data_IF_960820979499
#
_entry.id   IF_960820979499
#
_cell.length_a   1.000
_cell.length_b   1.000
_cell.length_c   1.000
_cell.angle_alpha   90.00
_cell.angle_beta   90.00
_cell.angle_gamma   90.00
#
_symmetry.space_group_name_H-M   'P 1'
#
loop_
_entity.id
_entity.type
_entity.pdbx_description
1 polymer ?
#
# COMPACT_ATOMS: atom_id res chain seq x y z
N UNK A 1 40.41 -12.01 1.96
CA UNK A 1 40.03 -12.44 1.13
C UNK A 1 39.65 -10.95 0.37
N UNK A 2 40.15 -10.74 -0.53
CA UNK A 2 39.54 -9.26 -0.95
C UNK A 2 38.41 -9.01 -1.58
N UNK A 3 37.36 -8.13 -1.39
CA UNK A 3 36.31 -7.22 -1.60
C UNK A 3 36.84 -6.05 -2.32
N UNK A 4 37.31 -5.44 -3.60
CA UNK A 4 37.69 -4.14 -4.25
C UNK A 4 38.90 -3.92 -3.62
N UNK A 5 39.31 -2.73 -3.21
CA UNK A 5 40.44 -1.86 -2.39
C UNK A 5 40.98 -2.33 -0.88
N UNK A 6 39.64 -3.22 -0.13
CA UNK A 6 39.87 -3.37 0.86
C UNK A 6 40.42 -4.51 1.62
N UNK A 7 41.50 -4.76 1.90
CA UNK A 7 41.79 -5.73 2.63
C UNK A 7 41.37 -5.99 4.02
N UNK A 8 40.59 -6.98 4.04
CA UNK A 8 39.54 -7.81 5.27
C UNK A 8 40.52 -8.18 6.15
N UNK A 9 40.65 -7.98 7.43
CA UNK A 9 41.26 -8.42 8.49
C UNK A 9 40.91 -9.38 9.22
N UNK A 10 40.64 -10.47 9.94
CA UNK A 10 40.41 -11.67 10.67
C UNK A 10 39.93 -10.82 12.04
N UNK A 11 40.32 -9.50 12.56
CA UNK A 11 39.24 -9.13 13.10
C UNK A 11 38.19 -8.20 12.80
N UNK A 12 37.85 -7.68 11.97
CA UNK A 12 36.64 -7.17 11.00
C UNK A 12 35.81 -7.81 10.86
N UNK A 13 36.71 -9.82 10.74
CA UNK A 13 35.78 -10.64 10.19
C UNK A 13 34.64 -11.31 11.35
N UNK A 14 35.78 -11.06 12.88
CA UNK A 14 34.84 -11.57 14.23
C UNK A 14 33.69 -10.42 14.67
N UNK A 15 34.34 -9.21 14.65
CA UNK A 15 33.44 -8.41 14.81
C UNK A 15 31.89 -7.94 13.77
N UNK A 16 32.38 -8.06 12.60
CA UNK A 16 31.10 -8.19 11.70
C UNK A 16 30.37 -9.70 11.73
N UNK A 17 30.87 -10.60 12.34
CA UNK A 17 29.82 -11.97 12.87
C UNK A 17 28.82 -11.30 14.38
N UNK A 18 29.48 -10.60 15.09
CA UNK A 18 29.37 -10.42 16.47
C UNK A 18 27.78 -9.64 15.74
N UNK A 19 28.37 -8.41 15.37
CA UNK A 19 27.03 -7.57 14.55
C UNK A 19 25.88 -8.29 13.93
N UNK A 20 26.45 -9.22 13.39
CA UNK A 20 24.82 -9.97 12.68
C UNK A 20 24.51 -10.42 14.01
N UNK A 21 24.96 -11.42 14.85
CA UNK A 21 24.47 -12.24 15.59
C UNK A 21 23.42 -11.06 16.84
N UNK A 22 24.18 -9.66 17.13
CA UNK A 22 23.09 -9.09 17.96
C UNK A 22 21.94 -8.37 16.99
N UNK A 23 21.92 -8.30 15.48
CA UNK A 23 20.76 -7.96 14.49
C UNK A 23 19.56 -8.97 14.83
N UNK A 24 20.97 -10.14 14.40
CA UNK A 24 19.48 -11.31 14.26
C UNK A 24 18.90 -11.22 15.89
N UNK A 25 19.47 -11.26 16.85
CA UNK A 25 18.53 -11.15 18.16
C UNK A 25 17.54 -10.45 18.55
N UNK A 26 17.72 -8.73 18.15
CA UNK A 26 17.36 -8.02 18.18
C UNK A 26 15.79 -8.33 16.89
N UNK A 27 16.16 -8.46 15.80
CA UNK A 27 15.37 -9.11 14.82
C UNK A 27 14.35 -10.06 14.97
N UNK A 28 14.77 -11.27 15.71
CA UNK A 28 13.78 -11.80 16.79
C UNK A 28 12.77 -11.34 17.46
N UNK A 29 13.66 -10.78 17.97
CA UNK A 29 12.53 -9.71 19.25
C UNK A 29 11.47 -8.98 18.46
N UNK A 30 11.46 -8.38 17.77
CA UNK A 30 10.92 -7.55 16.66
C UNK A 30 9.90 -7.94 15.95
N UNK A 31 10.02 -9.26 15.00
CA UNK A 31 9.65 -10.35 14.56
C UNK A 31 7.91 -11.44 15.60
N UNK A 32 8.76 -11.24 16.41
CA UNK A 32 7.90 -12.05 17.85
C UNK A 32 6.51 -11.02 18.22
N UNK A 33 6.88 -9.71 18.03
CA UNK A 33 5.59 -9.05 18.29
C UNK A 33 4.87 -8.71 17.37
N UNK A 34 5.51 -8.50 16.08
CA UNK A 34 4.54 -8.66 14.70
C UNK A 34 3.91 -10.21 14.17
N UNK A 35 4.97 -11.46 14.85
CA UNK A 35 3.95 -12.41 14.73
C UNK A 35 3.02 -12.64 15.84
N UNK A 36 2.64 -12.05 16.57
CA UNK A 36 1.57 -11.92 17.77
C UNK A 36 0.81 -11.35 17.48
N UNK A 37 0.68 -9.67 16.73
CA UNK A 37 -0.40 -9.06 16.65
C UNK A 37 -0.69 -9.57 15.19
N UNK A 38 -0.31 -10.21 14.44
CA UNK A 38 -0.61 -11.34 13.22
C UNK A 38 -1.95 -12.65 13.49
N UNK A 39 -1.19 -13.19 14.64
CA UNK A 39 -1.98 -14.47 15.18
C UNK A 39 -3.10 -13.49 15.47
N UNK A 40 -3.02 -12.67 16.37
CA UNK A 40 -4.55 -12.08 16.89
C UNK A 40 -5.57 -11.72 15.77
N UNK A 41 -5.33 -10.96 14.60
CA UNK A 41 -5.86 -10.72 13.84
C UNK A 41 -6.24 -11.75 12.86
N UNK A 42 -5.32 -12.66 12.72
CA UNK A 42 -6.11 -13.93 12.06
C UNK A 42 -6.87 -14.84 12.84
N UNK A 43 -7.21 -14.72 14.31
CA UNK A 43 -7.89 -15.22 14.97
C UNK A 43 -9.49 -14.50 15.01
N UNK A 44 -8.99 -13.17 14.79
CA UNK A 44 -10.50 -12.40 14.71
C UNK A 44 -10.95 -12.50 13.51
N UNK A 45 -10.38 -12.59 12.67
CA UNK A 45 -10.82 -13.20 11.07
C UNK A 45 -11.37 -14.42 11.05
N UNK A 46 -11.29 -15.14 11.48
CA UNK A 46 -11.39 -16.81 11.80
C UNK A 46 -12.71 -17.09 12.63
N UNK A 47 -12.94 -16.14 13.51
CA UNK A 47 -14.00 -16.13 14.63
C UNK A 47 -14.52 -14.89 14.23
N UNK A 48 -14.85 -14.09 12.90
CA UNK A 48 -15.70 -13.03 12.79
C UNK A 48 -16.90 -13.86 11.78
N UNK A 49 -17.99 -13.64 12.40
CA UNK A 49 -19.15 -14.11 11.91
C UNK A 49 -19.78 -13.64 9.98
N UNK A 50 -20.11 -15.12 9.63
CA UNK A 50 -20.45 -14.80 8.07
C UNK A 50 -21.56 -14.39 8.52
N UNK A 51 -22.02 -13.41 7.16
CA UNK A 51 -23.53 -12.87 6.75
C UNK A 51 -23.78 -12.65 5.90
N UNK A 52 -24.79 -13.09 4.99
CA UNK A 52 -24.94 -13.28 3.39
C UNK A 52 -26.39 -12.72 3.26
N UNK A 53 -26.93 -11.96 4.07
CA UNK A 53 -28.71 -11.53 4.33
C UNK A 53 -28.73 -10.20 4.62
N UNK A 54 -30.05 -9.38 4.20
CA UNK A 54 -30.00 -8.11 4.68
C UNK A 54 -30.58 -7.95 6.29
N UNK A 55 -31.48 -8.83 6.58
CA UNK A 55 -32.01 -9.15 7.91
C UNK A 55 -31.13 -9.62 9.25
N UNK A 56 -29.99 -9.91 8.50
CA UNK A 56 -29.12 -10.81 9.12
C UNK A 56 -27.70 -9.72 9.29
N UNK A 57 -27.84 -8.54 8.83
CA UNK A 57 -26.99 -7.26 8.88
C UNK A 57 -27.64 -6.20 9.93
N UNK A 58 -28.69 -5.60 9.41
CA UNK A 58 -29.40 -5.11 10.74
C UNK A 58 -29.53 -5.77 12.08
N UNK A 59 -30.04 -7.14 11.75
CA UNK A 59 -29.81 -7.90 13.47
C UNK A 59 -28.69 -7.42 14.18
N UNK A 60 -27.46 -7.66 13.07
CA UNK A 60 -25.93 -7.76 13.54
C UNK A 60 -25.63 -6.56 14.01
N UNK A 61 -25.85 -5.54 13.59
CA UNK A 61 -25.62 -4.26 14.36
C UNK A 61 -26.75 -3.89 15.63
N UNK A 62 -27.61 -3.92 15.64
CA UNK A 62 -29.01 -4.13 16.50
C UNK A 62 -28.26 -5.03 17.62
N UNK A 63 -27.47 -6.28 17.98
CA UNK A 63 -27.13 -6.61 18.62
C UNK A 63 -26.15 -6.93 18.95
N UNK A 64 -24.91 -6.05 18.47
CA UNK A 64 -23.72 -5.95 19.08
C UNK A 64 -22.89 -7.29 18.85
N UNK A 65 -22.85 -8.00 17.19
CA UNK A 65 -22.48 -9.37 17.18
C UNK A 65 -21.01 -9.27 17.00
N UNK A 66 -20.45 -7.99 16.90
CA UNK A 66 -18.91 -7.46 16.99
C UNK A 66 -18.48 -7.85 14.93
N UNK A 67 -17.18 -8.18 15.13
CA UNK A 67 -16.61 -8.66 13.85
C UNK A 67 -17.27 -9.42 13.05
N UNK A 68 -17.42 -8.97 11.49
CA UNK A 68 -18.73 -10.00 10.93
C UNK A 68 -18.09 -9.38 9.50
N UNK A 69 -18.09 -10.46 8.62
CA UNK A 69 -17.81 -10.87 6.66
C UNK A 69 -19.65 -10.88 6.55
N UNK A 70 -19.99 -9.64 5.66
CA UNK A 70 -21.07 -9.41 5.08
C UNK A 70 -20.50 -9.67 3.76
N UNK A 71 -21.75 -10.44 2.96
CA UNK A 71 -21.76 -10.28 1.73
C UNK A 71 -22.61 -9.67 0.62
N UNK A 72 -22.84 -8.67 -0.03
CA UNK A 72 -23.48 -7.61 -0.73
C UNK A 72 -22.84 -6.95 -1.89
N UNK A 73 -23.62 -6.15 -2.19
CA UNK A 73 -23.72 -5.19 -3.09
C UNK A 73 -23.14 -3.97 -2.26
N UNK A 74 -22.26 -3.35 -2.51
CA UNK A 74 -22.22 -1.74 -2.30
C UNK A 74 -22.32 -0.87 -3.54
N UNK A 75 -23.27 0.12 -3.17
CA UNK A 75 -23.89 1.05 -4.55
C UNK A 75 -23.83 2.62 -4.43
N UNK A 76 -23.58 3.25 -4.90
CA UNK A 76 -23.96 5.14 -4.82
C UNK A 76 -25.24 5.03 -4.89
N UNK A 77 -25.90 6.20 -3.52
CA UNK A 77 -27.29 6.27 -3.96
C UNK A 77 -27.23 7.66 -4.88
N UNK A 78 -25.79 8.76 -5.01
CA UNK A 78 -25.66 9.75 -5.53
C UNK A 78 -25.06 9.49 -6.48
N UNK A 79 -24.83 9.56 -7.58
CA UNK A 79 -23.82 9.92 -8.78
C UNK A 79 -23.19 11.02 -8.97
N UNK A 80 -21.71 10.95 -9.23
CA UNK A 80 -20.96 12.24 -10.05
C UNK A 80 -20.57 12.11 -11.64
N UNK A 81 -20.80 13.26 -12.08
CA UNK A 81 -20.21 13.41 -13.39
C UNK A 81 -19.19 14.46 -13.90
N UNK A 82 -18.73 14.40 -14.56
CA UNK A 82 -17.41 15.46 -15.12
C UNK A 82 -17.58 15.74 -16.45
N UNK A 83 -17.82 17.10 -16.87
CA UNK A 83 -18.15 17.30 -18.41
C UNK A 83 -17.12 17.24 -19.20
N UNK A 84 -15.84 16.53 -18.78
CA UNK A 84 -14.89 15.88 -19.87
C UNK A 84 -14.49 14.52 -20.16
N UNK A 85 -15.62 13.74 -19.04
CA UNK A 85 -15.78 12.48 -19.60
C UNK A 85 -16.93 11.88 -19.62
N UNK A 86 -17.73 10.91 -20.23
CA UNK A 86 -18.63 10.16 -20.83
C UNK A 86 -19.21 9.52 -19.40
N UNK A 87 -20.18 9.09 -18.49
CA UNK A 87 -20.76 8.85 -17.65
C UNK A 87 -20.90 9.22 -16.51
N UNK A 88 -21.59 8.61 -15.39
CA UNK A 88 -22.21 8.57 -14.22
C UNK A 88 -21.41 7.74 -13.05
N UNK A 89 -20.82 7.83 -11.93
CA UNK A 89 -19.62 7.77 -11.08
C UNK A 89 -20.05 7.42 -9.98
N UNK A 90 -19.22 7.05 -9.15
CA UNK A 90 -19.04 6.34 -7.39
C UNK A 90 -18.79 7.72 -6.76
N UNK A 91 -16.89 7.81 -8.03
CA UNK A 91 -16.04 8.62 -7.45
C UNK A 91 -15.28 9.21 -8.60
N UNK A 92 -14.81 10.06 -8.96
CA UNK A 92 -14.03 10.65 -10.22
C UNK A 92 -12.74 11.11 -9.63
N UNK A 93 -11.60 11.12 -9.76
CA UNK A 93 -10.30 11.97 -9.10
C UNK A 93 -9.32 12.07 -10.40
N UNK A 94 -9.20 13.49 -10.88
CA UNK A 94 -8.64 14.03 -11.93
C UNK A 94 -7.41 14.19 -11.78
N UNK A 95 -6.29 14.30 -11.86
CA UNK A 95 -5.03 14.86 -12.27
C UNK A 95 -4.83 15.73 -13.77
N UNK A 96 -4.42 16.72 -12.91
CA UNK A 96 -4.03 17.51 -14.47
C UNK A 96 -2.47 17.63 -14.07
N UNK A 97 -1.76 17.18 -15.33
CA UNK A 97 -0.52 17.33 -15.72
C UNK A 97 -0.03 18.16 -16.53
N UNK A 98 1.54 18.35 -16.59
CA UNK A 98 1.51 19.82 -17.34
C UNK A 98 3.19 19.02 -18.12
N UNK A 99 3.05 18.89 -19.44
CA UNK A 99 4.63 18.91 -19.79
C UNK A 99 5.74 19.82 -19.63
N UNK A 100 6.64 19.91 -19.05
CA UNK A 100 7.49 20.64 -18.31
C UNK A 100 9.15 20.19 -19.08
N UNK A 101 9.80 21.58 -19.00
CA UNK A 101 11.20 21.31 -19.29
C UNK A 101 12.03 20.72 -18.15
N UNK A 102 12.80 20.05 -17.96
CA UNK A 102 13.92 19.43 -17.16
C UNK A 102 15.30 19.44 -17.58
N UNK A 103 16.27 19.80 -16.69
CA UNK A 103 17.89 19.51 -16.97
C UNK A 103 18.65 18.35 -16.52
N UNK A 104 18.83 17.60 -16.87
CA UNK A 104 20.23 16.71 -15.78
C UNK A 104 21.33 16.32 -16.49
N UNK A 105 22.52 17.18 -15.35
CA UNK A 105 23.89 16.87 -15.65
C UNK A 105 23.87 15.18 -16.10
N UNK A 106 24.76 14.72 -17.03
CA UNK A 106 25.30 13.56 -17.07
C UNK A 106 26.36 13.34 -17.51
N UNK A 107 27.10 12.83 -16.71
CA UNK A 107 28.44 12.51 -16.56
C UNK A 107 29.73 11.22 -17.47
N UNK A 108 29.63 10.94 -18.50
CA UNK A 108 30.36 10.26 -19.13
C UNK A 108 31.77 9.78 -19.08
N UNK A 109 32.09 8.66 -18.73
CA UNK A 109 33.80 8.29 -18.51
C UNK A 109 34.03 7.22 -19.31
N UNK A 110 34.84 7.70 -20.11
CA UNK A 110 35.87 7.21 -21.43
C UNK A 110 36.35 5.39 -21.21
N UNK A 111 36.50 4.67 -21.76
CA UNK A 111 37.46 3.45 -21.29
C UNK A 111 39.20 3.78 -21.07
N UNK A 112 39.22 5.04 -20.90
CA UNK A 112 40.63 5.75 -20.16
C UNK A 112 40.68 6.46 -19.32
N UNK A 113 39.36 6.34 -18.21
CA UNK A 113 38.86 6.99 -17.51
C UNK A 113 38.77 8.85 -17.45
N UNK A 114 38.32 9.19 -18.54
CA UNK A 114 38.45 10.68 -18.69
C UNK A 114 36.79 10.61 -18.71
N UNK A 115 36.74 12.16 -17.81
CA UNK A 115 35.15 12.21 -17.44
C UNK A 115 34.61 13.56 -18.38
N UNK A 116 33.82 13.35 -18.89
CA UNK A 116 32.97 14.53 -19.94
C UNK A 116 31.75 14.73 -19.13
N UNK A 117 31.16 16.16 -19.00
CA UNK A 117 30.13 16.02 -18.38
C UNK A 117 29.07 16.82 -18.97
N UNK A 118 28.03 16.77 -19.73
CA UNK A 118 27.25 17.76 -20.40
C UNK A 118 25.88 18.17 -20.02
N UNK A 119 24.95 18.92 -20.14
CA UNK A 119 23.68 18.94 -19.46
C UNK A 119 23.06 18.57 -20.82
N UNK A 120 22.10 18.06 -20.63
CA UNK A 120 20.75 16.90 -21.15
C UNK A 120 19.50 17.92 -20.67
N UNK A 121 19.04 18.41 -22.08
CA UNK A 121 16.91 18.52 -21.28
C UNK A 121 16.11 17.63 -22.16
N UNK A 122 14.93 16.97 -20.99
CA UNK A 122 14.36 16.43 -21.21
C UNK A 122 13.08 16.99 -20.52
N UNK A 123 11.90 16.30 -21.44
CA UNK A 123 10.43 16.58 -20.85
C UNK A 123 9.51 15.55 -20.28
N UNK A 124 9.28 15.82 -18.87
CA UNK A 124 7.86 14.60 -18.27
C UNK A 124 6.80 15.33 -17.97
N UNK A 125 5.93 14.75 -17.73
CA UNK A 125 4.80 15.06 -17.69
C UNK A 125 4.66 14.89 -16.03
N UNK A 126 4.37 16.61 -15.80
CA UNK A 126 4.36 16.56 -13.89
C UNK A 126 3.61 16.97 -13.61
N UNK A 127 2.72 16.59 -12.63
CA UNK A 127 1.83 16.74 -11.52
C UNK A 127 1.54 18.10 -11.25
N UNK A 128 0.53 18.68 -11.61
CA UNK A 128 0.17 20.12 -11.14
C UNK A 128 -0.80 20.71 -10.34
N UNK A 129 -1.98 19.86 -10.81
CA UNK A 129 -3.08 19.89 -9.58
C UNK A 129 -4.32 18.64 -9.48
N UNK A 130 -5.09 18.41 -8.62
CA UNK A 130 -5.67 17.42 -8.29
C UNK A 130 -7.33 17.94 -8.46
N UNK A 131 -7.96 17.10 -8.64
CA UNK A 131 -9.70 17.27 -8.65
C UNK A 131 -10.06 15.95 -8.03
N UNK A 132 -11.10 15.88 -6.80
CA UNK A 132 -11.60 15.04 -6.70
C UNK A 132 -13.47 15.09 -6.15
N UNK A 133 -14.42 14.10 -6.67
CA UNK A 133 -15.31 14.18 -7.04
C UNK A 133 -16.05 12.94 -6.41
N UNK A 134 -17.13 12.60 -5.25
CA UNK A 134 -17.75 11.48 -4.67
C UNK A 134 -19.10 11.70 -4.33
N UNK A 135 -19.45 10.87 -4.59
CA UNK A 135 -21.00 10.33 -4.08
C UNK A 135 -21.15 10.92 -2.23
N UNK A 136 -22.30 11.24 -1.72
CA UNK A 136 -22.52 12.01 -0.21
C UNK A 136 -22.65 10.73 0.17
N UNK A 137 -23.93 9.34 -0.39
CA UNK A 137 -24.44 8.52 0.50
C UNK A 137 -24.03 7.16 -0.46
N UNK A 138 -24.01 6.23 0.39
CA UNK A 138 -23.74 4.76 -0.53
C UNK A 138 -24.81 4.04 0.62
N UNK A 139 -25.02 2.75 -0.38
CA UNK A 139 -26.30 1.59 0.15
C UNK A 139 -25.45 0.42 0.13
N UNK A 140 -25.36 -0.58 1.56
CA UNK A 140 -25.10 -1.49 1.75
C UNK A 140 -25.88 -2.36 1.58
N UNK A 141 -26.46 -3.93 1.32
CA UNK A 141 -27.34 -4.35 2.23
C UNK A 141 -28.68 -3.59 2.70
N UNK A 142 -28.88 -2.45 1.84
CA UNK A 142 -30.42 -1.98 1.86
C UNK A 142 -30.45 -0.73 3.23
N UNK A 143 -29.10 -0.46 4.02
CA UNK A 143 -28.35 0.09 4.46
C UNK A 143 -28.07 1.44 3.90
N UNK A 144 -27.85 2.32 3.94
CA UNK A 144 -27.65 3.99 3.61
C UNK A 144 -26.27 4.51 4.94
N UNK A 145 -25.04 4.47 4.01
CA UNK A 145 -24.01 5.48 5.25
C UNK A 145 -23.45 6.44 4.01
N UNK A 146 -22.33 7.06 5.24
CA UNK A 146 -21.95 7.93 4.25
C UNK A 146 -20.41 7.80 3.75
N UNK A 147 -19.92 8.30 2.69
CA UNK A 147 -19.35 8.03 1.60
C UNK A 147 -18.09 8.23 2.03
N UNK A 148 -17.17 7.10 2.32
CA UNK A 148 -16.15 7.20 3.43
C UNK A 148 -16.34 6.78 5.11
N UNK A 149 -17.50 6.19 5.30
CA UNK A 149 -17.54 5.30 6.18
C UNK A 149 -17.42 4.04 6.02
N UNK A 150 -17.30 3.65 4.58
CA UNK A 150 -16.62 1.97 4.00
C UNK A 150 -15.19 2.34 3.14
N UNK A 151 -14.37 1.84 3.73
CA UNK A 151 -13.18 1.93 2.90
C UNK A 151 -13.37 1.30 1.71
N UNK A 152 -13.15 2.12 0.79
CA UNK A 152 -13.46 1.21 -1.11
C UNK A 152 -12.36 0.80 -1.65
N UNK A 153 -12.95 0.03 -2.55
CA UNK A 153 -11.45 -0.45 -3.37
C UNK A 153 -10.81 0.67 -3.87
N UNK A 154 -9.62 0.62 -4.51
CA UNK A 154 -9.44 1.66 -5.49
C UNK A 154 -9.44 1.87 -6.83
N UNK A 155 -9.55 3.34 -6.74
CA UNK A 155 -9.85 3.74 -8.37
C UNK A 155 -8.96 3.36 -9.34
N UNK A 156 -9.98 3.29 -10.86
CA UNK A 156 -9.16 2.64 -11.59
C UNK A 156 -9.00 3.20 -12.89
N UNK A 157 -8.37 3.62 -13.69
CA UNK A 157 -7.89 4.71 -14.64
C UNK A 157 -9.19 4.39 -15.34
N UNK A 158 -9.47 5.36 -16.31
CA UNK A 158 -10.72 5.45 -16.92
C UNK A 158 -10.07 5.87 -18.50
N UNK A 159 -9.26 6.89 -18.45
CA UNK A 159 -9.09 7.82 -19.71
C UNK A 159 -8.09 8.87 -19.10
N UNK A 160 -7.42 9.57 -19.91
CA UNK A 160 -6.44 10.90 -20.54
C UNK A 160 -7.20 11.82 -21.58
N UNK A 161 -7.83 12.65 -20.96
CA UNK A 161 -8.02 13.65 -22.39
C UNK A 161 -7.05 14.83 -22.01
N UNK A 162 -6.26 15.09 -23.41
CA UNK A 162 -5.33 15.89 -23.54
C UNK A 162 -6.15 17.18 -23.87
N UNK A 163 -5.82 18.08 -23.03
CA UNK A 163 -6.17 19.60 -23.67
C UNK A 163 -5.54 20.42 -25.16
N UNK A 164 -4.29 20.39 -24.39
CA UNK A 164 -3.01 20.89 -25.41
C UNK A 164 -1.81 20.08 -25.76
N UNK A 165 -1.03 20.03 -26.46
CA UNK A 165 0.32 19.52 -26.10
C UNK A 165 1.29 19.42 -24.96
N UNK A 166 0.81 20.78 -23.60
CA UNK A 166 1.56 20.70 -22.66
C UNK A 166 0.68 20.48 -21.53
N UNK A 167 -0.62 20.38 -21.79
CA UNK A 167 -1.63 19.80 -20.67
C UNK A 167 -2.75 18.75 -20.92
N UNK A 168 -2.67 17.84 -20.04
CA UNK A 168 -3.32 16.18 -19.76
C UNK A 168 -3.87 16.35 -18.93
N UNK A 169 -5.24 15.95 -18.45
CA UNK A 169 -5.33 14.89 -17.36
C UNK A 169 -6.12 13.75 -17.43
N UNK A 170 -5.28 13.42 -16.82
CA UNK A 170 -6.06 12.05 -16.27
C UNK A 170 -6.94 11.35 -15.14
N UNK A 171 -8.12 10.82 -15.62
CA UNK A 171 -9.16 10.77 -14.77
C UNK A 171 -9.19 9.03 -14.23
N UNK A 172 -9.19 9.07 -12.57
CA UNK A 172 -9.56 7.65 -12.00
C UNK A 172 -10.63 7.69 -11.35
N UNK A 173 -11.73 6.48 -12.04
CA UNK A 173 -12.72 6.46 -11.89
C UNK A 173 -13.68 5.13 -10.89
N UNK A 174 -14.27 5.42 -9.82
CA UNK A 174 -14.79 4.10 -9.42
C UNK A 174 -16.31 4.00 -9.92
N UNK A 175 -16.78 2.52 -9.99
CA UNK A 175 -18.08 2.26 -10.64
C UNK A 175 -19.30 2.58 -9.75
N UNK A 176 -20.48 3.15 -10.40
CA UNK A 176 -21.57 3.25 -9.32
C UNK A 176 -21.93 2.18 -8.96
N UNK A 177 -21.75 0.81 -8.79
CA UNK A 177 -22.05 -0.34 -7.81
C UNK A 177 -20.65 -1.65 -8.23
N UNK A 178 -20.60 -2.20 -6.85
CA UNK A 178 -19.61 -3.33 -6.59
C UNK A 178 -20.21 -4.69 -6.03
N UNK A 179 -19.83 -5.82 -6.19
CA UNK A 179 -20.34 -6.81 -5.29
C UNK A 179 -19.13 -7.23 -4.88
N UNK A 180 -19.14 -7.55 -3.65
CA UNK A 180 -18.37 -8.14 -2.93
C UNK A 180 -19.00 -8.60 -1.59
N UNK A 181 -17.43 -8.92 -0.44
CA UNK A 181 -17.84 -8.50 0.99
C UNK A 181 -17.21 -7.71 2.11
N UNK A 182 -18.05 -6.99 2.56
CA UNK A 182 -17.87 -5.99 3.71
C UNK A 182 -17.27 -6.73 5.01
N UNK A 183 -15.77 -6.29 5.27
CA UNK A 183 -15.14 -6.98 6.55
C UNK A 183 -15.81 -5.78 7.81
N UNK A 184 -16.36 -5.60 8.97
CA UNK A 184 -16.76 -4.55 9.33
C UNK A 184 -17.01 -5.30 10.92
N UNK A 185 -16.68 -4.14 11.73
CA UNK A 185 -17.45 -4.44 13.73
C UNK A 185 -18.89 -3.50 13.11
N UNK A 186 -19.74 -4.81 13.72
CA UNK A 186 -21.14 -4.55 13.66
C UNK A 186 -21.53 -4.34 15.33
N UNK A 187 -21.27 -2.97 15.61
CA UNK A 187 -22.06 -2.06 17.02
C UNK A 187 -22.71 -1.14 16.75
N UNK A 188 -23.37 -0.97 18.08
CA UNK A 188 -24.37 0.40 18.30
C UNK A 188 -24.79 0.88 16.82
N UNK A 189 -25.82 0.07 16.41
CA UNK A 189 -26.91 0.42 15.17
C UNK A 189 -25.88 0.97 14.20
N UNK A 190 -24.59 0.28 13.84
CA UNK A 190 -24.09 1.03 12.82
C UNK A 190 -22.86 -0.07 12.40
N UNK A 191 -21.60 0.73 11.60
CA UNK A 191 -20.39 -0.45 11.36
C UNK A 191 -19.46 0.56 11.49
N UNK A 192 -18.08 -0.04 12.14
CA UNK A 192 -17.11 0.41 12.58
C UNK A 192 -15.87 -0.38 11.48
N UNK A 193 -15.12 0.33 11.32
CA UNK A 193 -13.62 -0.12 10.85
C UNK A 193 -14.10 -1.16 9.84
N UNK A 194 -14.78 -0.64 8.77
CA UNK A 194 -15.59 -0.94 7.53
C UNK A 194 -14.94 -0.93 6.22
N UNK A 195 -14.00 -2.07 5.77
CA UNK A 195 -13.68 -2.33 4.68
C UNK A 195 -14.17 -3.12 3.63
N UNK A 196 -14.44 -3.00 2.31
CA UNK A 196 -15.00 -3.38 1.29
C UNK A 196 -14.16 -3.95 0.45
N UNK A 197 -13.89 -5.63 0.47
CA UNK A 197 -13.32 -6.17 -0.80
C UNK A 197 -14.50 -6.87 -2.15
N UNK A 198 -14.17 -6.00 -3.34
CA UNK A 198 -14.80 -6.07 -4.67
C UNK A 198 -14.20 -7.64 -5.00
N UNK A 199 -15.33 -8.03 -5.67
CA UNK A 199 -15.01 -9.17 -6.38
C UNK A 199 -14.35 -10.69 -5.59
N UNK A 200 -15.10 -10.86 -4.18
CA UNK A 200 -14.99 -11.83 -3.27
C UNK A 200 -15.81 -12.08 -2.77
N UNK A 201 -16.07 -13.11 -2.35
CA UNK A 201 -17.10 -13.86 -1.20
C UNK A 201 -16.81 -13.68 -0.04
N UNK A 202 -17.43 -14.82 1.35
CA UNK A 202 -16.53 -14.25 2.28
C UNK A 202 -15.57 -15.12 2.86
N UNK A 203 -15.23 -16.29 2.22
CA UNK A 203 -14.27 -17.32 2.42
C UNK A 203 -12.70 -16.75 1.71
N UNK A 204 -13.49 -16.10 0.70
CA UNK A 204 -11.73 -15.57 -0.43
C UNK A 204 -11.54 -14.58 0.54
N UNK A 205 -12.57 -13.37 0.68
CA UNK A 205 -11.97 -12.36 1.86
C UNK A 205 -11.70 -12.61 2.86
N UNK A 206 -11.61 -13.93 3.57
CA UNK A 206 -11.19 -14.30 5.05
C UNK A 206 -9.80 -14.51 4.53
N UNK A 207 -9.64 -15.49 3.32
CA UNK A 207 -8.23 -15.68 3.15
C UNK A 207 -7.12 -14.74 2.40
N UNK A 208 -7.65 -13.86 1.78
CA UNK A 208 -7.25 -12.90 1.28
C UNK A 208 -6.50 -12.12 2.47
N UNK A 209 -7.79 -11.89 3.87
CA UNK A 209 -6.96 -11.32 4.77
C UNK A 209 -6.45 -12.01 5.46
N UNK A 210 -6.36 -12.87 5.84
CA UNK A 210 -5.37 -13.81 6.43
C UNK A 210 -3.73 -13.77 5.85
N UNK A 211 -4.18 -13.88 4.86
CA UNK A 211 -2.77 -14.19 3.65
C UNK A 211 -1.72 -12.64 3.68
N UNK A 212 -2.88 -11.87 3.93
CA UNK A 212 -2.08 -10.57 4.23
C UNK A 212 -1.60 -10.09 5.18
N UNK A 213 -2.18 -10.61 6.40
CA UNK A 213 -1.10 -10.41 7.83
C UNK A 213 -0.01 -11.39 7.72
N UNK A 214 -0.37 -12.54 7.05
CA UNK A 214 0.78 -13.16 7.48
C UNK A 214 2.28 -13.09 6.47
N UNK A 215 2.05 -12.36 5.26
CA UNK A 215 3.08 -11.55 4.78
C UNK A 215 3.53 -10.98 5.42
N UNK A 216 3.14 -9.67 6.12
CA UNK A 216 3.70 -9.21 7.12
C UNK A 216 5.40 -9.04 7.55
N UNK A 217 5.06 -10.60 8.72
CA UNK A 217 6.45 -10.96 9.03
C UNK A 217 7.26 -11.12 7.99
N UNK A 218 6.95 -11.97 6.60
CA UNK A 218 7.70 -12.09 5.77
C UNK A 218 8.65 -10.85 5.15
N UNK A 219 8.10 -10.13 4.45
CA UNK A 219 8.62 -8.61 4.55
C UNK A 219 9.44 -8.03 5.58
N UNK A 220 9.28 -8.19 6.70
CA UNK A 220 9.82 -8.01 7.85
C UNK A 220 11.28 -8.27 7.78
N UNK A 221 11.27 -9.70 7.38
CA UNK A 221 12.51 -10.84 7.20
C UNK A 221 13.35 -10.07 6.16
N UNK A 222 12.51 -9.74 5.23
CA UNK A 222 12.95 -9.23 3.66
C UNK A 222 13.95 -7.87 3.72
N UNK A 223 13.33 -6.85 4.36
CA UNK A 223 14.05 -6.10 4.51
C UNK A 223 14.92 -5.90 5.74
N UNK A 224 14.53 -6.53 7.06
CA UNK A 224 16.08 -7.00 8.00
C UNK A 224 17.27 -7.52 7.22
N UNK A 225 17.15 -8.59 6.63
CA UNK A 225 18.21 -9.05 6.33
C UNK A 225 18.85 -8.15 5.27
N UNK A 226 18.24 -7.20 4.30
CA UNK A 226 18.97 -5.81 3.41
C UNK A 226 19.62 -5.22 4.56
N UNK A 227 18.95 -4.47 5.64
CA UNK A 227 19.42 -3.82 6.63
C UNK A 227 20.57 -4.34 6.85
N UNK A 228 20.64 -5.40 7.44
CA UNK A 228 22.06 -6.63 7.81
C UNK A 228 22.96 -5.95 7.08
N UNK A 229 22.55 -6.69 5.57
CA UNK A 229 23.95 -6.57 4.85
C UNK A 229 24.30 -5.16 4.21
N UNK A 230 23.44 -4.44 4.46
CA UNK A 230 23.91 -2.65 4.32
C UNK A 230 24.75 -2.82 5.58
N UNK A 231 24.19 -3.00 7.08
CA UNK A 231 25.32 -2.25 7.96
C UNK A 231 26.55 -3.04 7.90
N UNK A 232 26.27 -4.69 7.73
CA UNK A 232 27.84 -4.75 7.75
C UNK A 232 28.25 -4.67 6.82
N UNK A 233 28.26 -4.29 5.28
CA UNK A 233 28.70 -3.57 4.36
C UNK A 233 29.64 -1.90 4.31
N UNK A 234 28.92 -1.42 5.37
CA UNK A 234 28.87 0.05 5.79
C UNK A 234 29.72 0.18 6.74
N UNK A 235 30.14 -1.27 7.72
CA UNK A 235 31.28 -1.62 8.77
C UNK A 235 32.59 -1.82 8.09
N UNK A 236 32.22 -2.74 6.96
CA UNK A 236 33.70 -3.07 6.19
C UNK A 236 34.22 -1.47 5.26
N UNK A 237 33.28 -0.86 4.78
CA UNK A 237 34.10 0.55 4.28
C UNK A 237 34.73 1.45 4.87
N UNK A 238 33.88 1.94 6.19
CA UNK A 238 34.36 2.36 7.67
C UNK A 238 35.72 2.42 7.74
N UNK A 239 36.74 3.09 7.01
CA UNK A 239 37.99 2.85 7.81
C UNK A 239 38.22 2.64 9.42
N UNK A 240 38.27 1.28 9.72
CA UNK A 240 38.34 0.79 11.30
C UNK A 240 39.46 0.83 12.39
N UNK A 241 40.40 2.37 12.17
CA UNK A 241 41.80 2.32 12.69
C UNK A 241 41.11 1.84 14.04
N UNK A 242 40.31 1.78 14.78
CA UNK A 242 40.05 1.74 16.33
C UNK A 242 40.09 -0.22 16.45
N UNK A 243 40.67 -0.83 15.24
CA UNK A 243 40.69 -2.29 15.55
C UNK A 243 42.24 -2.89 15.41
N UNK A 244 42.98 -1.31 15.21
CA UNK A 244 44.34 -1.89 14.79
C UNK A 244 44.96 -1.75 16.17
N UNK A 245 44.67 -0.99 17.28
CA UNK A 245 45.63 -1.32 18.64
C UNK A 245 45.02 -2.28 19.28
#
# INVERSE_FOLDING_TARGET
MKIGNAEITYRELIVSVGIVFIMLILGSVIAGNITRDSLEQKKEYNTAISIESENMFDYGMRTNVGNAFCQGALEAVDTVSDPRIDGQWMYIYCEEKHYTMHTRTVTTTDSKGHTKTRVETYWTWDYYSSEEHSSKNITFLGKEFKYGDIKMPSSKYLTTVQVSSHVKFEFYVKDVRYDGTLYANLSDKTIHNARFIKDKNIEETRDYMISAVSTRVVWFYVFWIALIVAVVGVFYVAENRWLED
#
